data_IF_604714432852
#
_entry.id   IF_604714432852
#
_cell.length_a   1.000
_cell.length_b   1.000
_cell.length_c   1.000
_cell.angle_alpha   90.00
_cell.angle_beta   90.00
_cell.angle_gamma   90.00
#
_symmetry.space_group_name_H-M   'P 1'
#
loop_
_entity.id
_entity.type
_entity.pdbx_description
1 polymer ?
#
# COMPACT_ATOMS: atom_id res chain seq x y z
N UNK A 1 29.75 -32.77 20.15
CA UNK A 1 28.53 -33.07 19.80
C UNK A 1 28.08 -31.37 20.26
N UNK A 2 27.70 -30.63 19.17
CA UNK A 2 26.77 -29.53 18.56
C UNK A 2 25.15 -29.66 18.87
N UNK A 3 25.19 -28.79 20.63
CA UNK A 3 23.61 -28.94 20.88
C UNK A 3 22.63 -28.19 19.57
N UNK A 4 22.30 -28.45 18.39
CA UNK A 4 20.84 -27.65 18.09
C UNK A 4 20.01 -27.98 18.67
N UNK A 5 20.00 -26.27 19.30
CA UNK A 5 18.83 -25.83 19.80
C UNK A 5 17.37 -25.68 18.95
N UNK A 6 16.69 -26.78 19.46
CA UNK A 6 15.28 -26.47 18.28
C UNK A 6 15.13 -25.02 17.67
N UNK A 7 14.48 -24.89 16.84
CA UNK A 7 14.64 -23.04 16.50
C UNK A 7 13.20 -23.12 17.35
N UNK A 8 13.66 -21.83 17.59
CA UNK A 8 12.14 -21.31 18.38
C UNK A 8 11.09 -20.81 17.23
N UNK A 9 10.02 -20.72 17.64
CA UNK A 9 8.91 -20.64 16.82
C UNK A 9 8.96 -19.19 15.66
N UNK A 10 9.99 -18.31 16.26
CA UNK A 10 10.12 -16.70 15.85
C UNK A 10 10.94 -17.01 14.81
N UNK A 11 12.07 -18.28 14.80
CA UNK A 11 13.02 -18.14 14.03
C UNK A 11 12.37 -18.76 12.81
N UNK A 12 11.49 -19.76 12.77
CA UNK A 12 10.74 -20.44 11.85
C UNK A 12 9.98 -19.21 10.87
N UNK A 13 9.04 -18.89 11.58
CA UNK A 13 8.42 -17.59 10.70
C UNK A 13 9.59 -16.64 10.19
N UNK A 14 10.27 -16.01 11.22
CA UNK A 14 11.30 -15.61 9.97
C UNK A 14 12.16 -15.97 8.66
N UNK A 15 12.39 -17.40 8.93
CA UNK A 15 13.06 -17.89 8.30
C UNK A 15 11.59 -18.32 6.70
N UNK A 16 10.85 -18.52 6.97
CA UNK A 16 9.57 -18.77 6.11
C UNK A 16 8.91 -17.53 5.27
N UNK A 17 8.67 -16.12 6.70
CA UNK A 17 9.02 -15.01 5.23
C UNK A 17 10.26 -14.76 4.31
N UNK A 18 11.30 -15.33 5.22
CA UNK A 18 12.43 -14.99 4.24
C UNK A 18 12.25 -15.61 2.74
N UNK A 19 12.02 -16.77 2.72
CA UNK A 19 11.83 -17.91 1.83
C UNK A 19 11.02 -17.04 0.78
N UNK A 20 9.72 -17.16 1.26
CA UNK A 20 8.26 -15.94 0.64
C UNK A 20 8.90 -14.52 -0.12
N UNK A 21 10.06 -14.27 0.24
CA UNK A 21 10.56 -12.93 -0.04
C UNK A 21 11.16 -13.41 -1.30
N UNK A 22 12.14 -14.53 -0.86
CA UNK A 22 13.09 -15.17 -1.90
C UNK A 22 12.37 -15.47 -3.55
N UNK A 23 11.35 -15.97 -3.08
CA UNK A 23 10.43 -16.76 -4.41
C UNK A 23 9.77 -15.76 -4.88
N UNK A 24 9.17 -14.80 -4.37
CA UNK A 24 8.80 -13.50 -5.38
C UNK A 24 9.66 -12.90 -5.73
N UNK A 25 10.79 -12.68 -5.15
CA UNK A 25 12.41 -11.91 -5.91
C UNK A 25 12.51 -12.71 -7.11
N UNK A 26 12.30 -14.07 -7.80
CA UNK A 26 12.38 -15.12 -8.65
C UNK A 26 11.67 -15.19 -9.67
N UNK A 27 10.42 -15.18 -8.99
CA UNK A 27 9.19 -15.80 -10.03
C UNK A 27 8.01 -15.29 -8.71
N UNK A 28 7.39 -13.53 -9.28
CA UNK A 28 6.52 -13.61 -8.70
C UNK A 28 4.78 -13.72 -8.97
N UNK A 29 5.13 -14.45 -10.26
CA UNK A 29 3.80 -15.69 -10.31
C UNK A 29 3.67 -16.80 -9.15
N UNK A 30 4.61 -17.46 -8.76
CA UNK A 30 4.29 -18.61 -8.03
C UNK A 30 3.78 -17.77 -6.56
N UNK A 31 4.07 -16.41 -6.36
CA UNK A 31 3.68 -15.95 -4.87
C UNK A 31 1.96 -15.37 -5.07
N UNK A 32 1.85 -15.04 -6.28
CA UNK A 32 0.13 -14.87 -6.37
C UNK A 32 -0.72 -16.13 -6.58
N UNK A 33 -0.49 -17.13 -6.68
CA UNK A 33 -0.54 -18.71 -7.34
C UNK A 33 -0.68 -19.00 -6.38
N UNK A 34 0.10 -19.57 -5.27
CA UNK A 34 -0.65 -19.28 -3.75
C UNK A 34 -0.63 -18.98 -2.47
N UNK A 35 -1.02 -17.24 -3.47
CA UNK A 35 -2.03 -16.42 -2.18
C UNK A 35 -0.87 -15.92 -1.19
N UNK A 36 0.63 -16.25 -1.55
CA UNK A 36 1.50 -15.99 -0.61
C UNK A 36 1.24 -14.88 0.19
N UNK A 37 1.04 -13.87 -0.86
CA UNK A 37 1.12 -11.99 -0.58
C UNK A 37 0.11 -12.11 0.62
N UNK A 38 -1.08 -12.59 0.58
CA UNK A 38 -2.40 -12.53 1.61
C UNK A 38 -1.97 -13.62 2.84
N UNK A 39 -1.47 -14.11 2.83
CA UNK A 39 -0.91 -15.42 3.50
C UNK A 39 0.43 -14.35 4.44
N UNK A 40 1.02 -13.62 3.80
CA UNK A 40 1.89 -12.48 4.66
C UNK A 40 1.11 -11.56 5.32
N UNK A 41 -0.02 -11.02 4.76
CA UNK A 41 -0.25 -9.81 5.43
C UNK A 41 -1.46 -10.25 6.80
N UNK A 42 -1.90 -11.63 5.94
CA UNK A 42 -2.90 -12.44 7.51
C UNK A 42 -1.98 -12.61 8.96
N UNK A 43 -1.12 -13.30 8.28
CA UNK A 43 0.43 -12.89 9.13
C UNK A 43 0.97 -11.98 10.11
N UNK A 44 0.78 -10.89 9.80
CA UNK A 44 1.34 -9.57 9.78
C UNK A 44 0.17 -9.32 11.00
N UNK A 45 -1.61 -9.12 10.71
CA UNK A 45 -2.64 -9.09 11.44
C UNK A 45 -2.57 -10.33 13.08
N UNK A 46 -2.15 -11.45 12.34
CA UNK A 46 -1.90 -12.65 13.64
C UNK A 46 -0.69 -11.73 14.59
N UNK A 47 0.21 -11.37 14.16
CA UNK A 47 1.59 -11.50 14.67
C UNK A 47 2.08 -10.44 15.56
N UNK A 48 2.82 -10.40 16.49
CA UNK A 48 2.24 -9.70 17.71
C UNK A 48 4.28 -9.45 18.46
N UNK A 49 5.28 -9.70 17.86
CA UNK A 49 6.33 -9.16 17.39
C UNK A 49 6.78 -8.15 16.61
N UNK A 50 6.69 -7.18 17.09
CA UNK A 50 7.11 -5.97 16.19
C UNK A 50 8.53 -5.63 15.11
N UNK A 51 9.42 -7.29 15.39
CA UNK A 51 10.72 -7.26 14.06
C UNK A 51 10.05 -8.11 13.45
N UNK A 52 9.22 -9.33 13.79
CA UNK A 52 8.88 -10.13 12.65
C UNK A 52 7.50 -9.20 11.74
N UNK A 53 6.93 -8.29 12.78
CA UNK A 53 6.03 -7.80 11.25
C UNK A 53 6.63 -6.82 10.82
N UNK A 54 7.76 -6.28 11.12
CA UNK A 54 8.07 -5.36 10.09
C UNK A 54 9.05 -6.12 9.23
N UNK A 55 9.37 -7.48 9.25
CA UNK A 55 10.22 -8.71 8.48
C UNK A 55 8.89 -8.92 7.00
N UNK A 56 7.80 -9.22 7.54
CA UNK A 56 7.16 -9.40 6.79
C UNK A 56 6.32 -7.87 6.03
N UNK A 57 6.14 -7.01 6.59
CA UNK A 57 6.21 -5.86 5.37
C UNK A 57 7.21 -5.91 4.90
N UNK A 58 8.44 -5.83 5.08
CA UNK A 58 9.71 -5.69 4.63
C UNK A 58 9.74 -6.60 2.81
N UNK A 59 8.72 -7.75 3.23
CA UNK A 59 9.41 -8.98 2.75
C UNK A 59 8.04 -8.70 1.23
N UNK A 60 6.85 -8.30 2.24
CA UNK A 60 5.93 -7.84 0.96
C UNK A 60 6.33 -6.88 -0.19
N UNK A 61 6.91 -5.26 0.68
CA UNK A 61 7.12 -4.29 0.07
C UNK A 61 8.30 -4.95 -0.98
N UNK A 62 9.23 -5.37 -0.77
CA UNK A 62 10.23 -6.59 -1.79
C UNK A 62 9.55 -6.80 -3.16
N UNK A 63 8.78 -7.79 -2.65
CA UNK A 63 7.54 -8.16 -3.29
C UNK A 63 6.74 -7.66 -4.64
N UNK A 64 6.33 -6.17 -3.91
CA UNK A 64 5.66 -5.20 -4.62
C UNK A 64 6.76 -4.52 -5.90
N UNK A 65 7.72 -4.23 -5.33
CA UNK A 65 9.11 -3.85 -6.27
C UNK A 65 8.99 -4.55 -7.41
N UNK A 66 9.24 -5.94 -7.06
CA UNK A 66 9.97 -6.89 -8.05
C UNK A 66 8.80 -7.20 -8.69
N UNK A 67 7.40 -7.35 -8.46
CA UNK A 67 6.46 -7.85 -9.16
C UNK A 67 5.85 -7.52 -10.52
N UNK A 68 6.27 -6.50 -11.43
CA UNK A 68 6.43 -5.96 -12.46
C UNK A 68 4.36 -5.43 -12.56
N UNK A 69 3.75 -5.49 -11.67
CA UNK A 69 2.47 -6.14 -11.73
C UNK A 69 1.55 -4.89 -11.44
N UNK A 70 1.61 -3.22 -11.77
CA UNK A 70 0.71 -2.39 -11.17
C UNK A 70 0.17 -2.22 -10.95
N UNK A 71 -1.08 -2.52 -11.49
CA UNK A 71 -2.17 -3.03 -11.42
C UNK A 71 -3.15 -3.48 -10.96
N UNK A 72 -2.52 -5.10 -10.78
CA UNK A 72 -3.20 -5.56 -9.58
C UNK A 72 -2.69 -5.13 -8.43
N UNK A 73 -1.58 -4.82 -7.94
CA UNK A 73 -1.00 -4.00 -6.65
C UNK A 73 -2.11 -2.71 -6.70
N UNK A 74 -2.48 -2.15 -7.47
CA UNK A 74 -3.26 -0.88 -7.25
C UNK A 74 -5.18 -1.39 -7.01
N UNK A 75 -5.32 -2.47 -7.52
CA UNK A 75 -6.30 -2.70 -7.33
C UNK A 75 -6.80 -3.68 -6.01
N UNK A 76 -5.76 -4.33 -5.40
CA UNK A 76 -5.64 -4.94 -4.44
C UNK A 76 -5.15 -3.96 -3.45
N UNK A 77 -5.07 -2.96 -3.36
CA UNK A 77 -4.95 -2.00 -2.82
C UNK A 77 -6.23 -0.71 -2.36
N UNK A 78 -6.94 -1.30 -3.38
CA UNK A 78 -8.20 -0.63 -3.86
C UNK A 78 -9.16 -1.24 -2.46
N UNK A 79 -8.81 -2.94 -2.82
CA UNK A 79 -9.96 -3.48 -2.27
C UNK A 79 -9.78 -3.02 -0.38
N UNK A 80 -8.65 -3.14 -0.34
CA UNK A 80 -8.02 -3.10 1.33
C UNK A 80 -8.26 -1.79 2.03
N UNK A 81 -7.65 -0.53 1.47
CA UNK A 81 -8.16 0.18 1.62
C UNK A 81 -9.75 1.02 1.83
N UNK A 82 -10.45 0.60 0.50
CA UNK A 82 -11.54 0.85 0.40
C UNK A 82 -12.86 0.06 1.04
N UNK A 83 -12.40 -1.47 1.34
CA UNK A 83 -13.32 -2.15 1.22
C UNK A 83 -13.01 -2.67 2.82
N UNK A 84 -11.79 -2.47 3.35
CA UNK A 84 -10.95 -2.84 4.45
C UNK A 84 -11.66 -4.17 4.50
N UNK A 85 -10.88 -5.30 3.56
CA UNK A 85 -10.84 -6.17 3.38
C UNK A 85 -9.68 -7.21 2.77
N UNK A 86 -9.39 -7.95 2.92
CA UNK A 86 -8.30 -8.80 1.91
C UNK A 86 -9.20 -9.69 0.71
N UNK A 87 -8.55 -9.54 -0.20
CA UNK A 87 -9.06 -10.18 -1.39
C UNK A 87 -8.91 -11.92 -0.83
N UNK A 88 -10.22 -12.44 -0.87
CA UNK A 88 -10.17 -14.41 -0.85
C UNK A 88 -9.25 -14.88 -1.72
N UNK A 89 -8.63 -15.67 -1.39
CA UNK A 89 -7.35 -17.10 -2.22
C UNK A 89 -8.60 -17.49 -2.82
N UNK A 90 -8.88 -17.29 -4.04
CA UNK A 90 -9.48 -18.85 -4.76
C UNK A 90 -8.91 -20.01 -4.89
N UNK A 91 -8.94 -20.71 -4.02
CA UNK A 91 -8.40 -22.42 -4.10
C UNK A 91 -8.30 -22.42 -5.66
N UNK A 92 -7.11 -22.88 -6.43
CA UNK A 92 -6.90 -23.66 -7.73
C UNK A 92 -8.41 -24.63 -7.04
N UNK A 93 -9.37 -24.87 -8.82
CA UNK A 93 -10.38 -25.37 -8.70
C UNK A 93 -9.67 -27.32 -9.05
N UNK A 94 -9.18 -27.43 -8.19
CA UNK A 94 -9.35 -29.27 -7.47
C UNK A 94 -9.57 -29.72 -6.23
N UNK A 95 -10.74 -30.30 -6.41
CA UNK A 95 -11.17 -30.94 -4.93
C UNK A 95 -12.18 -30.63 -3.81
N UNK A 96 -13.11 -29.91 -4.32
CA UNK A 96 -14.05 -30.46 -3.52
C UNK A 96 -15.62 -30.52 -3.80
N UNK A 97 -15.84 -31.34 -3.04
CA UNK A 97 -17.66 -32.40 -2.84
C UNK A 97 -18.21 -31.04 -3.28
N UNK A 98 -18.98 -31.35 -4.05
CA UNK A 98 -20.59 -30.67 -4.83
C UNK A 98 -21.52 -30.29 -3.60
N UNK A 99 -21.29 -30.74 -2.18
CA UNK A 99 -22.43 -30.68 -1.10
C UNK A 99 -22.31 -29.89 0.16
N UNK A 100 -21.11 -28.44 0.11
CA UNK A 100 -21.15 -27.03 0.70
C UNK A 100 -21.96 -26.25 0.12
N UNK A 101 -23.14 -26.15 -0.76
CA UNK A 101 -23.60 -24.90 -1.23
C UNK A 101 -24.89 -24.83 -0.08
N UNK A 102 -24.06 -24.06 1.18
CA UNK A 102 -25.13 -22.84 1.88
C UNK A 102 -24.66 -22.50 3.11
N UNK A 103 -23.75 -21.60 3.65
CA UNK A 103 -23.54 -20.59 4.85
C UNK A 103 -23.35 -18.97 3.93
N UNK A 104 -24.13 -18.36 4.27
CA UNK A 104 -24.26 -16.78 3.87
C UNK A 104 -23.96 -16.30 5.12
N UNK A 105 -22.67 -16.53 5.42
CA UNK A 105 -22.59 -16.16 7.00
C UNK A 105 -21.02 -15.97 7.34
N UNK A 106 -19.67 -16.57 6.16
CA UNK A 106 -18.37 -15.92 6.62
C UNK A 106 -18.37 -14.68 7.20
N UNK A 107 -18.18 -14.48 8.35
CA UNK A 107 -17.70 -13.37 8.76
C UNK A 107 -16.25 -13.00 8.67
N UNK A 108 -16.18 -12.27 7.72
CA UNK A 108 -15.04 -11.67 6.81
C UNK A 108 -14.49 -10.67 8.41
N UNK A 109 -13.73 -10.97 8.95
CA UNK A 109 -13.31 -10.15 9.84
C UNK A 109 -12.66 -8.80 8.91
N UNK A 110 -12.86 -7.66 9.85
CA UNK A 110 -12.33 -5.81 9.40
C UNK A 110 -10.82 -6.23 9.31
N UNK A 111 -9.72 -6.10 7.80
CA UNK A 111 -8.50 -6.31 8.25
C UNK A 111 -8.02 -5.15 9.54
N UNK A 112 -6.62 -5.30 9.84
CA UNK A 112 -6.18 -4.61 10.87
C UNK A 112 -5.60 -3.06 10.43
N UNK A 113 -5.29 -2.11 10.69
CA UNK A 113 -4.72 -1.10 10.74
C UNK A 113 -3.05 -1.45 10.45
N UNK A 114 -2.67 -1.94 10.81
CA UNK A 114 -1.21 -2.95 10.39
C UNK A 114 -1.13 -3.39 8.71
N UNK A 115 -2.22 -4.10 8.34
CA UNK A 115 -2.51 -4.34 7.09
C UNK A 115 -2.35 -3.12 6.16
N UNK A 116 -3.46 -2.01 6.58
CA UNK A 116 -3.97 -0.78 5.69
C UNK A 116 -2.39 0.05 5.56
N UNK A 117 -1.87 -0.23 6.72
CA UNK A 117 -0.32 1.05 7.07
C UNK A 117 0.56 -0.05 5.90
N UNK A 118 0.49 -1.33 5.93
CA UNK A 118 1.53 -1.70 5.17
C UNK A 118 1.31 -1.81 3.75
N UNK A 119 -0.22 -2.16 3.10
CA UNK A 119 -0.43 -1.84 1.83
C UNK A 119 -0.26 -0.43 1.39
N UNK A 120 -0.35 0.37 1.89
CA UNK A 120 -0.49 1.86 2.05
C UNK A 120 0.91 1.76 1.47
N UNK A 121 2.25 1.49 2.23
CA UNK A 121 3.64 2.02 2.12
C UNK A 121 3.95 1.08 1.08
N UNK A 122 3.25 -0.24 0.62
CA UNK A 122 3.56 -0.86 -0.78
C UNK A 122 3.02 -0.25 -1.84
N UNK A 123 1.96 0.74 -1.85
CA UNK A 123 0.84 1.33 -2.75
C UNK A 123 2.55 2.49 -2.70
N UNK A 124 3.10 3.25 -2.01
CA UNK A 124 3.36 4.45 -1.98
C UNK A 124 5.03 3.83 -2.55
N UNK A 125 5.36 2.60 -2.29
CA UNK A 125 6.97 2.57 -3.13
C UNK A 125 6.56 2.02 -4.18
N UNK A 126 4.95 1.97 -5.18
CA UNK A 126 5.05 1.49 -5.86
C UNK A 126 4.40 2.53 -7.10
N UNK A 127 3.99 3.88 -6.84
CA UNK A 127 4.03 4.82 -6.87
C UNK A 127 5.59 5.09 -7.46
N UNK A 128 6.89 5.17 -6.13
CA UNK A 128 8.02 5.71 -6.14
C UNK A 128 8.50 4.84 -7.68
N UNK A 129 8.33 3.67 -7.85
CA UNK A 129 9.27 2.83 -8.74
C UNK A 129 8.46 2.28 -10.56
N UNK A 130 7.12 2.80 -10.39
CA UNK A 130 6.43 2.41 -11.53
C UNK A 130 6.05 4.13 -12.05
N UNK A 131 5.90 4.47 -13.45
CA UNK A 131 5.33 5.60 -14.06
C UNK A 131 3.80 4.54 -15.10
N UNK A 132 3.53 3.13 -14.50
CA UNK A 132 2.45 3.01 -15.43
C UNK A 132 1.21 3.62 -14.80
N UNK A 133 1.15 4.01 -13.52
CA UNK A 133 0.17 4.78 -13.38
C UNK A 133 -0.85 6.25 -14.52
N UNK A 134 -0.02 7.02 -14.69
CA UNK A 134 -0.46 7.92 -15.90
C UNK A 134 -2.32 7.81 -15.93
N UNK A 135 -2.71 6.85 -16.60
CA UNK A 135 -3.70 7.06 -16.77
C UNK A 135 -4.98 6.17 -15.82
N UNK A 136 -3.93 6.24 -14.52
CA UNK A 136 -4.71 5.67 -13.02
C UNK A 136 -4.66 6.65 -11.86
N UNK A 137 -3.98 7.99 -12.69
CA UNK A 137 -3.40 8.75 -11.48
C UNK A 137 -4.22 8.99 -10.62
N UNK A 138 -5.81 9.16 -10.83
CA UNK A 138 -6.84 9.83 -9.71
C UNK A 138 -7.40 8.94 -9.06
N UNK A 139 -7.25 7.48 -9.50
CA UNK A 139 -7.91 6.34 -8.44
C UNK A 139 -6.08 6.08 -7.53
N UNK A 140 -4.99 6.72 -7.65
CA UNK A 140 -3.47 6.20 -6.95
C UNK A 140 -3.94 7.38 -5.92
N UNK A 141 -4.26 9.18 -6.50
CA UNK A 141 -4.84 10.28 -5.49
C UNK A 141 -5.86 10.01 -4.64
N UNK A 142 -6.53 9.07 -5.18
CA UNK A 142 -7.75 8.77 -4.13
C UNK A 142 -7.34 8.13 -3.07
N UNK A 143 -7.04 6.91 -3.27
CA UNK A 143 -6.46 5.91 -2.57
C UNK A 143 -5.56 6.48 -1.29
N UNK A 144 -4.06 7.27 -1.46
CA UNK A 144 -3.34 7.94 -1.38
C UNK A 144 -4.31 8.84 0.11
N UNK A 145 -4.64 9.93 -1.14
CA UNK A 145 -5.78 10.79 0.18
C UNK A 145 -6.40 10.39 1.14
N UNK A 146 -7.07 9.27 0.83
CA UNK A 146 -8.21 8.64 1.77
C UNK A 146 -7.52 7.72 2.64
N UNK A 147 -6.16 7.51 2.48
CA UNK A 147 -5.14 7.27 3.74
C UNK A 147 -4.25 8.60 4.71
N UNK A 148 -4.42 9.63 3.90
CA UNK A 148 -4.34 10.40 4.89
C UNK A 148 -5.62 11.09 5.82
N UNK A 149 -6.83 10.70 5.24
CA UNK A 149 -7.82 10.81 6.15
C UNK A 149 -8.57 9.64 7.08
N UNK A 150 -7.08 8.50 7.71
CA UNK A 150 -7.20 7.68 8.69
C UNK A 150 -6.89 8.20 10.09
N UNK A 151 -7.78 7.79 10.72
CA UNK A 151 -7.22 8.34 12.37
C UNK A 151 -6.01 7.87 12.51
N UNK A 152 -4.99 6.94 11.85
CA UNK A 152 -4.11 6.16 12.70
C UNK A 152 -3.36 6.87 11.73
N UNK A 153 -2.13 7.13 12.90
CA UNK A 153 -0.85 8.05 12.27
C UNK A 153 -0.02 7.64 11.41
N UNK A 154 0.35 5.98 11.41
CA UNK A 154 1.17 5.19 10.49
C UNK A 154 0.50 5.25 9.27
N UNK A 155 -0.58 5.46 9.15
CA UNK A 155 -1.55 4.77 8.30
C UNK A 155 -1.64 6.62 7.11
N UNK A 156 -1.82 7.47 7.65
CA UNK A 156 -1.74 8.79 7.59
C UNK A 156 -0.59 9.04 6.98
N UNK A 157 0.87 8.72 7.80
CA UNK A 157 2.27 9.15 7.36
C UNK A 157 2.39 8.62 6.30
N UNK A 158 2.07 7.18 5.74
CA UNK A 158 2.20 6.80 4.79
C UNK A 158 1.51 7.35 3.56
N UNK A 159 0.30 7.92 3.65
CA UNK A 159 -0.24 8.36 2.57
C UNK A 159 0.14 9.57 2.69
N UNK A 160 0.69 10.77 3.00
CA UNK A 160 1.59 11.40 2.67
C UNK A 160 2.30 11.33 2.03
N UNK A 161 3.55 10.14 2.38
CA UNK A 161 4.25 10.05 1.94
C UNK A 161 4.10 9.42 0.53
N UNK A 162 3.18 9.03 -0.23
CA UNK A 162 2.42 8.96 -1.33
C UNK A 162 1.92 10.23 -1.85
N UNK A 163 1.10 11.07 -1.57
CA UNK A 163 0.90 12.25 -1.79
C UNK A 163 2.10 13.26 -2.75
N UNK A 164 3.53 13.03 -1.58
CA UNK A 164 4.56 13.69 -1.98
C UNK A 164 5.62 13.12 -3.59
N UNK A 165 5.30 11.53 -3.33
CA UNK A 165 5.69 10.84 -4.42
C UNK A 165 4.77 10.97 -5.60
N UNK A 166 3.43 10.99 -5.95
CA UNK A 166 2.56 11.16 -6.84
C UNK A 166 2.55 12.81 -7.22
N UNK A 167 3.27 14.45 -6.44
CA UNK A 167 3.36 15.37 -6.96
C UNK A 167 4.69 15.19 -7.32
N UNK A 168 5.96 14.81 -6.91
CA UNK A 168 7.16 14.50 -7.75
C UNK A 168 7.04 13.79 -8.95
N UNK A 169 6.40 13.21 -9.39
CA UNK A 169 6.43 11.76 -10.22
C UNK A 169 5.21 12.80 -11.46
N UNK A 170 4.03 13.21 -11.04
CA UNK A 170 2.91 13.62 -11.83
C UNK A 170 2.79 14.77 -12.28
N UNK A 171 3.42 15.93 -11.37
CA UNK A 171 3.20 17.45 -11.45
C UNK A 171 3.59 18.13 -12.96
N UNK A 172 4.62 17.26 -13.23
CA UNK A 172 5.38 18.19 -14.70
C UNK A 172 4.69 17.53 -15.59
N UNK A 173 3.74 16.23 -15.82
CA UNK A 173 3.24 15.68 -16.82
C UNK A 173 2.05 16.43 -17.47
N UNK A 174 1.47 16.47 -18.74
CA UNK A 174 0.23 16.65 -19.38
C UNK A 174 -0.77 15.81 -19.60
N UNK A 175 -1.85 16.05 -19.56
CA UNK A 175 -2.86 15.08 -19.71
C UNK A 175 -3.31 14.81 -21.06
N UNK A 176 -3.19 13.14 -20.80
CA UNK A 176 -2.74 12.14 -22.17
C UNK A 176 -4.31 12.77 -23.32
N UNK A 177 -5.73 12.94 -22.42
CA UNK A 177 -6.59 13.58 -22.89
C UNK A 177 -6.87 14.92 -23.55
N UNK A 178 -6.21 15.88 -22.50
CA UNK A 178 -5.90 17.23 -23.01
C UNK A 178 -4.55 17.46 -22.87
N UNK A 179 -3.49 17.52 -23.82
CA UNK A 179 -2.69 17.95 -23.45
C UNK A 179 -1.54 19.38 -23.15
N UNK A 180 -2.66 20.15 -23.35
CA UNK A 180 -2.44 21.57 -22.55
C UNK A 180 -2.80 21.76 -21.15
N UNK A 181 -4.02 20.85 -20.47
CA UNK A 181 -3.75 20.60 -18.85
C UNK A 181 -2.73 19.99 -18.33
N UNK A 182 -2.64 20.18 -17.38
CA UNK A 182 -1.40 19.32 -15.90
C UNK A 182 -2.18 18.08 -15.89
N UNK A 183 -1.77 17.40 -15.37
CA UNK A 183 -2.13 15.55 -15.55
C UNK A 183 -3.10 15.40 -14.07
N UNK A 184 -2.62 16.45 -13.22
CA UNK A 184 -2.78 16.87 -12.07
C UNK A 184 -4.03 17.80 -11.60
N UNK A 185 -4.29 18.53 -12.37
CA UNK A 185 -5.10 19.61 -12.43
C UNK A 185 -6.21 19.53 -11.86
N UNK A 186 -7.59 18.69 -11.71
CA UNK A 186 -8.28 18.29 -11.01
C UNK A 186 -8.84 17.51 -10.04
N UNK A 187 -7.72 16.77 -9.43
CA UNK A 187 -7.16 16.33 -8.82
C UNK A 187 -6.10 17.50 -7.46
N UNK A 188 -5.86 18.23 -7.68
CA UNK A 188 -5.24 19.59 -7.10
C UNK A 188 -5.89 19.92 -5.57
N UNK A 189 -7.14 20.50 -5.86
CA UNK A 189 -8.16 20.26 -4.41
C UNK A 189 -7.94 19.57 -3.51
N UNK A 190 -8.42 18.47 -3.47
CA UNK A 190 -8.43 17.26 -3.08
C UNK A 190 -7.08 17.39 -2.50
N UNK A 191 -5.69 16.96 -3.00
CA UNK A 191 -4.28 17.64 -2.23
C UNK A 191 -3.86 18.37 -1.27
N UNK A 192 -4.51 19.60 -2.16
CA UNK A 192 -4.42 20.80 -1.36
C UNK A 192 -5.05 20.61 0.35
N UNK A 193 -6.20 19.83 0.27
CA UNK A 193 -6.85 19.80 1.49
C UNK A 193 -6.36 18.30 2.57
N UNK A 194 -5.96 17.32 1.64
CA UNK A 194 -5.46 16.15 2.75
C UNK A 194 -3.78 16.74 2.71
N UNK A 195 -3.16 17.81 2.38
CA UNK A 195 -1.95 18.56 2.70
C UNK A 195 -2.42 19.42 3.88
N UNK A 196 -3.29 20.27 3.75
CA UNK A 196 -3.73 21.08 4.73
C UNK A 196 -4.09 20.56 5.92
N UNK A 197 -5.07 19.19 6.22
CA UNK A 197 -5.39 18.51 7.36
C UNK A 197 -4.46 17.89 8.29
N UNK A 198 -3.38 17.50 7.46
CA UNK A 198 -2.17 16.88 8.17
C UNK A 198 -1.69 17.77 8.89
N UNK A 199 -1.76 19.12 8.18
CA UNK A 199 -0.50 20.47 9.00
C UNK A 199 -0.94 21.47 10.10
N UNK A 200 -2.39 20.56 10.62
CA UNK A 200 -2.96 21.24 11.78
C UNK A 200 -2.28 21.39 13.12
N UNK A 201 -2.21 22.06 13.97
CA UNK A 201 -1.39 22.26 15.21
C UNK A 201 -1.53 20.68 16.02
N UNK A 202 -2.45 20.24 16.00
CA UNK A 202 -2.94 18.93 17.39
C UNK A 202 -2.19 18.18 16.17
N UNK A 203 -1.70 17.72 15.49
CA UNK A 203 -1.38 16.42 14.32
C UNK A 203 0.50 16.38 15.01
N UNK A 204 0.13 14.76 14.98
CA UNK A 204 2.03 14.06 15.91
C UNK A 204 2.61 14.59 15.13
N UNK A 205 3.92 14.78 15.21
CA UNK A 205 5.63 14.83 14.49
C UNK A 205 5.46 14.03 13.19
N UNK A 206 5.07 12.23 13.67
CA UNK A 206 5.03 11.86 12.57
C UNK A 206 4.47 11.77 11.52
N UNK A 207 3.09 12.79 11.56
CA UNK A 207 2.18 13.05 10.65
C UNK A 207 3.31 14.47 9.81
N UNK A 208 3.52 15.69 10.86
CA UNK A 208 3.58 16.91 10.32
C UNK A 208 4.88 16.51 9.69
N UNK A 209 5.94 15.84 9.48
CA UNK A 209 6.76 15.77 8.97
C UNK A 209 7.02 14.85 7.55
N UNK A 210 6.04 14.29 6.81
CA UNK A 210 5.86 13.63 5.75
C UNK A 210 4.83 14.99 4.90
N UNK A 211 3.81 15.71 5.76
CA UNK A 211 2.66 16.72 5.23
C UNK A 211 3.94 18.14 5.08
N UNK A 212 5.05 17.87 5.40
CA UNK A 212 5.96 19.29 4.87
C UNK A 212 6.27 19.08 3.90
N UNK A 213 6.90 17.49 3.62
CA UNK A 213 7.56 17.30 2.48
C UNK A 213 6.85 17.33 1.75
N UNK A 214 5.63 16.95 1.60
CA UNK A 214 4.61 16.67 0.87
C UNK A 214 4.07 18.50 -0.02
N UNK A 215 4.11 19.82 1.15
CA UNK A 215 3.49 20.82 1.28
C UNK A 215 4.82 21.51 0.26
N UNK A 216 5.94 21.12 0.57
CA UNK A 216 7.56 21.36 -0.52
C UNK A 216 6.81 21.26 -1.69
N UNK A 217 6.68 19.58 -1.60
CA UNK A 217 6.48 19.29 -3.42
C UNK A 217 5.32 19.60 -4.30
N UNK A 218 4.32 20.33 -3.20
CA UNK A 218 3.51 20.96 -3.79
C UNK A 218 3.50 22.69 -4.33
N UNK A 219 4.58 22.85 -3.53
CA UNK A 219 4.92 24.57 -3.47
C UNK A 219 5.88 25.07 -4.81
N UNK A 220 6.77 23.57 -4.90
CA UNK A 220 7.74 23.62 -5.85
C UNK A 220 6.70 22.96 -7.09
N UNK A 221 5.81 22.50 -7.21
CA UNK A 221 5.24 22.21 -8.52
C UNK A 221 4.33 23.69 -9.34
N UNK A 222 4.67 23.02 -10.23
CA UNK A 222 4.29 24.14 -11.14
C UNK A 222 2.56 24.30 -11.30
N UNK A 223 1.85 23.31 -10.67
CA UNK A 223 0.43 23.08 -10.72
C UNK A 223 -0.62 24.38 -9.73
N UNK A 224 0.54 25.46 -9.04
CA UNK A 224 0.01 26.28 -8.00
C UNK A 224 0.16 27.81 -8.68
N UNK A 225 -0.94 28.27 -9.07
CA UNK A 225 -1.58 29.63 -9.46
C UNK A 225 -0.81 30.85 -8.65
N UNK A 226 -0.70 31.96 -9.26
CA UNK A 226 0.01 33.05 -7.89
C UNK A 226 -1.03 33.32 -7.51
N UNK A 227 -2.58 33.03 -6.95
CA UNK A 227 -3.33 33.51 -6.40
C UNK A 227 -3.64 32.12 -5.28
N UNK A 228 -2.44 31.41 -5.26
CA UNK A 228 -2.80 30.45 -4.17
C UNK A 228 -1.79 30.32 -3.04
N UNK A 229 -0.53 31.20 -3.45
CA UNK A 229 0.30 31.11 -1.93
C UNK A 229 -0.23 31.82 -1.40
#
# INVERSE_FOLDING_TARGET
KSYLQSPSDSDVILALVSCIKQIGMKDYNLVIEHGFDIGLLNLLDCETDPNIQKHISNALETIVIVSNAPDRWLDFAKVVLVNGRLPLVQPTQAELPADSLNEPGGQVSPVSWRTIACVTSCLVLLIDSSNDFVKRVRDVVNLVCRAVGSTDDAIRAAGLHGLGAVLRKYSALRDPVSPEDSLLQWDLPQIKAAIRSAMVMESSPSVKEPASVSCAELLISDLMSNDDV
#
